data_IF_044510847610
#
_entry.id   IF_044510847610
#
_cell.length_a   1.000
_cell.length_b   1.000
_cell.length_c   1.000
_cell.angle_alpha   90.00
_cell.angle_beta   90.00
_cell.angle_gamma   90.00
#
_symmetry.space_group_name_H-M   'P 1'
#
loop_
_entity.id
_entity.type
_entity.pdbx_description
1 polymer ?
#
# COMPACT_ATOMS: atom_id res chain seq x y z
N UNK A 1 -17.91 -13.24 -10.45
CA UNK A 1 -17.09 -12.34 -9.24
C UNK A 1 -16.31 -13.47 -8.95
N UNK A 2 -14.76 -13.65 -8.90
CA UNK A 2 -13.80 -13.69 -8.36
C UNK A 2 -13.03 -13.78 -7.10
N UNK A 3 -13.47 -15.01 -6.29
CA UNK A 3 -12.80 -14.69 -4.78
C UNK A 3 -11.00 -14.97 -5.16
N UNK A 4 -10.08 -13.96 -4.53
CA UNK A 4 -8.67 -13.90 -4.31
C UNK A 4 -8.88 -13.89 -2.81
N UNK A 5 -7.87 -14.83 -2.54
CA UNK A 5 -7.46 -15.03 -1.18
C UNK A 5 -6.42 -14.01 -0.71
N UNK A 6 -6.54 -13.03 0.01
CA UNK A 6 -5.95 -12.34 0.66
C UNK A 6 -4.96 -12.88 2.07
N UNK A 7 -3.13 -12.54 1.69
CA UNK A 7 -2.30 -12.76 2.33
C UNK A 7 -1.66 -11.96 3.51
N UNK A 8 -1.00 -12.41 4.39
CA UNK A 8 -0.59 -11.59 5.08
C UNK A 8 0.98 -10.45 4.71
N UNK A 9 0.73 -8.88 4.60
CA UNK A 9 2.02 -8.33 3.71
C UNK A 9 2.96 -8.64 4.66
N UNK A 10 4.26 -9.08 3.38
CA UNK A 10 5.45 -9.44 3.88
C UNK A 10 6.96 -8.33 2.91
N UNK A 11 7.78 -8.07 3.71
CA UNK A 11 9.18 -7.47 2.62
C UNK A 11 9.05 -8.79 1.10
N UNK A 12 8.84 -9.89 1.39
CA UNK A 12 9.28 -10.43 0.46
C UNK A 12 7.96 -10.86 -0.90
N UNK A 13 6.89 -11.28 0.03
CA UNK A 13 5.67 -11.36 -1.00
C UNK A 13 5.34 -10.01 -1.66
N UNK A 14 5.10 -8.68 -1.31
CA UNK A 14 5.28 -7.46 -1.59
C UNK A 14 6.28 -6.96 -2.24
N UNK A 15 7.64 -7.43 -2.73
CA UNK A 15 9.05 -6.54 -3.01
C UNK A 15 8.42 -6.76 -4.43
N UNK A 16 7.83 -7.44 -5.59
CA UNK A 16 6.84 -7.57 -6.89
C UNK A 16 6.48 -5.72 -7.07
N UNK A 17 5.88 -5.36 -5.99
CA UNK A 17 4.98 -4.15 -6.34
C UNK A 17 5.17 -3.23 -5.31
N UNK A 18 6.22 -3.34 -4.43
CA UNK A 18 7.00 -1.92 -3.93
C UNK A 18 7.92 -2.28 -2.84
N UNK A 19 7.89 -1.40 -1.74
CA UNK A 19 8.04 -2.07 -0.51
C UNK A 19 6.94 -1.77 0.72
N UNK A 20 7.26 -2.68 1.45
CA UNK A 20 6.55 -2.38 3.16
C UNK A 20 7.63 -2.38 4.08
N UNK A 21 6.95 -1.52 5.03
CA UNK A 21 7.46 -1.16 5.92
C UNK A 21 6.30 -1.30 7.27
N UNK A 22 6.93 -1.81 8.86
CA UNK A 22 6.17 -1.39 9.76
C UNK A 22 6.62 -0.31 10.57
N UNK A 23 6.24 0.66 10.17
CA UNK A 23 6.32 1.98 10.32
C UNK A 23 6.23 2.31 12.07
N UNK A 24 5.65 1.18 13.11
CA UNK A 24 5.92 1.27 14.67
C UNK A 24 7.81 0.47 14.81
N UNK A 25 8.41 0.08 13.91
CA UNK A 25 9.32 -1.03 14.13
C UNK A 25 10.44 0.32 13.66
N UNK A 26 10.05 1.26 13.08
CA UNK A 26 10.72 2.49 12.74
C UNK A 26 11.16 3.19 13.24
N UNK A 27 11.46 2.75 14.74
CA UNK A 27 11.88 4.30 15.98
C UNK A 27 12.68 5.04 15.61
N UNK A 28 12.26 6.35 15.52
CA UNK A 28 13.73 7.26 16.03
C UNK A 28 13.80 7.79 16.95
N UNK A 29 12.48 8.18 17.25
CA UNK A 29 13.18 9.22 18.94
C UNK A 29 11.63 8.52 20.09
N UNK A 30 11.87 8.84 21.12
CA UNK A 30 11.22 9.01 22.27
C UNK A 30 11.57 9.67 22.76
N UNK A 31 10.85 10.69 23.64
CA UNK A 31 10.31 11.79 24.60
C UNK A 31 9.20 11.26 26.29
N UNK A 32 9.07 12.06 26.55
CA UNK A 32 7.67 12.17 27.70
C UNK A 32 6.84 12.46 26.61
N UNK A 33 6.81 13.49 25.93
CA UNK A 33 6.04 14.15 25.30
C UNK A 33 5.41 13.96 23.58
N UNK A 34 6.52 13.05 22.75
CA UNK A 34 6.08 12.19 21.96
C UNK A 34 7.26 11.10 21.48
N UNK A 35 6.12 10.61 20.51
CA UNK A 35 7.46 9.14 19.97
C UNK A 35 7.07 9.38 18.05
N UNK A 36 8.19 9.32 17.57
CA UNK A 36 8.35 9.70 16.05
C UNK A 36 8.84 8.26 15.74
N UNK A 37 8.13 7.96 14.06
CA UNK A 37 8.63 6.55 13.81
C UNK A 37 9.04 7.33 12.43
N UNK A 38 10.15 7.00 11.24
CA UNK A 38 10.17 7.53 10.37
C UNK A 38 11.01 6.48 9.44
N UNK A 39 10.00 6.31 8.10
CA UNK A 39 10.46 5.16 6.88
C UNK A 39 11.29 6.25 6.07
N UNK A 40 12.51 5.79 5.03
CA UNK A 40 12.87 6.50 4.85
C UNK A 40 13.30 5.99 3.26
N UNK A 41 12.22 5.36 2.91
CA UNK A 41 12.12 4.75 1.77
C UNK A 41 11.18 5.18 0.95
N UNK A 42 10.60 6.35 0.86
CA UNK A 42 10.02 6.81 -0.22
C UNK A 42 10.61 8.00 -0.48
N UNK A 43 10.66 8.12 -1.53
CA UNK A 43 11.75 9.29 -3.09
C UNK A 43 10.78 9.86 -3.52
N UNK A 44 11.04 11.34 -3.48
CA UNK A 44 9.81 12.43 -4.02
C UNK A 44 11.10 13.07 -5.34
N UNK A 45 11.08 13.20 -6.23
CA UNK A 45 11.49 13.31 -7.70
C UNK A 45 10.81 14.96 -7.97
N UNK A 46 10.17 14.87 -7.59
CA UNK A 46 9.23 16.10 -8.65
C UNK A 46 8.01 17.01 -7.36
N UNK A 47 7.71 18.14 -8.04
CA UNK A 47 6.26 18.36 -6.99
C UNK A 47 5.54 18.36 -7.09
N UNK A 48 5.40 17.53 -5.08
CA UNK A 48 4.04 16.68 -4.99
C UNK A 48 2.97 17.65 -4.17
N UNK A 49 1.78 17.33 -4.27
CA UNK A 49 1.07 17.42 -3.31
C UNK A 49 0.53 16.20 -1.96
N UNK A 50 0.64 17.16 -0.86
CA UNK A 50 0.24 15.85 0.18
C UNK A 50 -1.59 15.48 0.51
N UNK A 51 -1.93 14.67 0.88
CA UNK A 51 -3.34 14.70 1.02
C UNK A 51 -3.27 13.13 1.83
N UNK A 52 -4.73 13.62 2.26
CA UNK A 52 -5.08 11.84 3.05
C UNK A 52 -6.38 11.65 2.80
N UNK A 53 -6.57 10.24 2.06
CA UNK A 53 -8.25 9.91 2.06
C UNK A 53 -8.32 8.58 3.17
N UNK A 54 -9.34 8.79 3.58
CA UNK A 54 -9.46 8.22 4.90
C UNK A 54 -10.81 6.90 4.28
N UNK A 55 -10.04 5.83 4.77
CA UNK A 55 -11.32 5.34 4.00
C UNK A 55 -11.94 4.36 5.08
N UNK A 56 -13.16 4.40 4.90
CA UNK A 56 -14.24 4.07 5.82
C UNK A 56 -14.47 2.61 6.15
N UNK A 57 -14.46 1.79 6.87
CA UNK A 57 -15.10 0.05 7.00
C UNK A 57 -16.40 -0.05 6.04
N UNK A 58 -15.92 -0.97 4.79
CA UNK A 58 -16.99 -1.64 4.28
C UNK A 58 -16.66 -3.07 3.50
N UNK A 59 -17.84 -3.52 2.60
CA UNK A 59 -17.67 -4.89 2.19
C UNK A 59 -16.05 -4.59 1.70
N UNK A 60 -15.42 -5.99 1.29
CA UNK A 60 -13.92 -6.08 0.48
C UNK A 60 -14.14 -6.71 -0.62
N UNK A 61 -14.61 -5.56 -1.14
CA UNK A 61 -14.89 -5.23 -2.95
C UNK A 61 -14.47 -4.57 -3.47
N UNK A 62 -13.19 -4.74 -4.40
CA UNK A 62 -12.68 -3.94 -5.95
C UNK A 62 -13.51 -3.91 -6.88
N UNK A 63 -13.84 -2.61 -7.05
CA UNK A 63 -14.53 -2.93 -8.44
C UNK A 63 -13.84 -1.90 -9.28
N UNK A 64 -12.90 -1.57 -9.08
CA UNK A 64 -12.26 -0.36 -10.05
C UNK A 64 -10.91 -0.12 -9.11
N UNK A 65 -9.00 -0.50 -10.40
CA UNK A 65 -8.45 -0.18 -10.22
C UNK A 65 -7.57 1.02 -10.60
N UNK A 66 -6.60 1.47 -10.04
CA UNK A 66 -6.08 2.41 -10.47
C UNK A 66 -4.48 2.48 -10.51
N UNK A 67 -3.85 3.41 -11.02
CA UNK A 67 -2.02 3.22 -11.75
C UNK A 67 -1.67 4.68 -11.46
N UNK A 68 -0.55 4.97 -10.61
CA UNK A 68 0.11 6.25 -10.62
C UNK A 68 1.70 6.20 -12.23
N UNK A 69 1.87 7.04 -12.48
CA UNK A 69 3.15 6.61 -13.31
C UNK A 69 4.52 7.75 -12.90
N UNK A 70 3.85 9.01 -12.58
CA UNK A 70 4.86 9.95 -11.88
C UNK A 70 5.45 9.67 -10.88
N UNK A 71 4.79 9.28 -9.05
CA UNK A 71 5.08 9.30 -8.24
C UNK A 71 4.64 7.64 -7.58
N UNK A 72 5.60 7.06 -6.36
CA UNK A 72 5.71 6.66 -5.65
C UNK A 72 3.94 6.56 -4.87
N UNK A 73 3.00 6.10 -4.51
CA UNK A 73 2.22 5.73 -3.32
C UNK A 73 2.03 4.86 -2.07
N UNK A 74 2.23 5.62 -1.19
CA UNK A 74 2.11 5.25 0.02
C UNK A 74 0.64 5.02 0.67
N UNK A 75 0.85 3.56 1.41
CA UNK A 75 -0.91 3.16 1.67
C UNK A 75 -0.05 2.64 3.14
N UNK A 76 -0.97 3.72 4.33
CA UNK A 76 -0.54 3.05 5.48
C UNK A 76 -1.88 2.79 6.47
N UNK A 77 -1.71 1.57 7.03
CA UNK A 77 -3.03 1.03 7.93
C UNK A 77 -2.46 2.09 9.63
N UNK A 78 -3.78 2.70 9.79
CA UNK A 78 -3.27 3.19 10.91
C UNK A 78 -4.00 2.16 12.19
N UNK A 79 -5.23 1.86 11.85
CA UNK A 79 -6.13 1.15 12.82
C UNK A 79 -7.03 0.01 12.24
N UNK A 80 -7.11 -0.91 12.72
CA UNK A 80 -7.79 -1.77 12.17
C UNK A 80 -7.24 -3.07 11.15
N UNK A 81 -7.85 -3.27 10.21
CA UNK A 81 -6.98 -4.01 9.15
C UNK A 81 -7.47 -3.77 7.83
N UNK A 82 -6.56 -3.02 6.96
CA UNK A 82 -6.96 -2.70 5.88
C UNK A 82 -6.70 -4.08 4.70
N UNK A 83 -7.28 -4.22 3.35
CA UNK A 83 -7.05 -5.02 2.25
C UNK A 83 -6.33 -4.27 1.33
N UNK A 84 -5.12 -4.56 0.77
CA UNK A 84 -4.90 -3.91 -0.32
C UNK A 84 -4.59 -4.18 -1.80
N UNK A 85 -5.52 -4.78 -2.93
CA UNK A 85 -5.39 -5.27 -3.90
C UNK A 85 -4.29 -4.60 -4.86
N UNK A 86 -3.46 -5.31 -5.51
CA UNK A 86 -2.03 -4.93 -6.18
C UNK A 86 -2.63 -6.01 -7.55
N UNK A 87 -2.02 -5.23 -9.00
CA UNK A 87 -1.21 -6.02 -10.05
C UNK A 87 -0.22 -5.63 -11.05
N UNK A 88 0.68 -6.54 -11.27
CA UNK A 88 1.76 -5.94 -11.77
C UNK A 88 1.40 -6.90 -13.38
N UNK A 89 1.16 -5.82 -14.03
CA UNK A 89 0.62 -6.15 -15.43
C UNK A 89 1.14 -5.68 -16.48
N UNK A 90 1.10 -6.08 -17.53
CA UNK A 90 1.34 -5.13 -18.77
C UNK A 90 0.87 -4.09 -19.15
N UNK A 91 2.02 -2.76 -19.00
CA UNK A 91 1.39 -2.02 -19.10
C UNK A 91 0.28 -0.93 -20.24
N UNK A 92 0.13 -1.85 -21.30
CA UNK A 92 -0.60 -1.61 -22.42
C UNK A 92 -2.30 -2.42 -21.94
N UNK A 93 -2.26 -3.21 -20.73
CA UNK A 93 -3.83 -3.94 -20.48
C UNK A 93 -4.15 -3.47 -18.98
N UNK A 94 -5.12 -3.64 -18.88
CA UNK A 94 -5.69 -3.99 -18.05
C UNK A 94 -5.50 -5.24 -17.38
N UNK A 95 -5.32 -5.15 -15.87
CA UNK A 95 -4.96 -6.57 -15.29
C UNK A 95 -6.06 -7.29 -15.07
N UNK A 96 -6.04 -8.53 -15.27
CA UNK A 96 -7.01 -10.11 -15.59
C UNK A 96 -6.77 -10.23 -13.90
N UNK A 97 -8.13 -11.52 -13.46
CA UNK A 97 -8.20 -11.59 -12.24
C UNK A 97 -6.87 -12.52 -12.15
N UNK A 98 -6.37 -13.34 -12.72
CA UNK A 98 -5.06 -13.82 -12.10
C UNK A 98 -4.21 -13.39 -12.09
N UNK A 99 -3.89 -12.08 -12.01
CA UNK A 99 -2.66 -11.02 -12.52
C UNK A 99 -3.26 -10.02 -10.93
N UNK A 100 -4.18 -10.31 -10.20
CA UNK A 100 -4.58 -9.53 -9.01
C UNK A 100 -3.77 -10.75 -7.38
N UNK A 101 -3.42 -9.42 -6.78
CA UNK A 101 -3.01 -10.31 -5.45
C UNK A 101 -3.53 -9.34 -4.22
N UNK A 102 -3.78 -9.91 -2.98
CA UNK A 102 -4.28 -9.36 -1.85
C UNK A 102 -3.46 -9.44 -0.86
N UNK A 103 -3.00 -7.98 -0.25
CA UNK A 103 -2.37 -8.11 0.98
C UNK A 103 -2.96 -7.73 2.22
N UNK A 104 -3.27 -8.24 3.36
CA UNK A 104 -3.70 -7.58 4.63
C UNK A 104 -2.44 -7.24 5.38
N UNK A 105 -2.79 -5.88 5.52
CA UNK A 105 -2.33 -5.07 6.19
C UNK A 105 -2.70 -4.71 7.44
N UNK A 106 -2.18 -5.00 8.85
CA UNK A 106 -2.59 -4.78 10.27
C UNK A 106 -1.90 -2.88 10.78
N UNK A 107 -2.31 -2.35 11.60
CA UNK A 107 -1.96 -1.02 12.34
C UNK A 107 -0.41 -1.16 12.23
N UNK A 108 0.24 0.19 12.01
CA UNK A 108 1.47 0.61 11.45
C UNK A 108 2.17 -0.02 10.04
N UNK A 109 1.62 -0.63 9.75
CA UNK A 109 2.03 -1.59 8.40
C UNK A 109 2.08 -0.20 7.06
N UNK A 110 2.81 -0.22 6.32
CA UNK A 110 3.42 1.08 5.57
C UNK A 110 3.32 0.12 4.09
N UNK A 111 2.73 0.05 2.87
CA UNK A 111 3.03 -0.26 1.60
C UNK A 111 3.37 1.02 1.00
N UNK A 112 4.56 0.96 0.28
CA UNK A 112 4.67 1.83 -0.67
C UNK A 112 4.84 1.36 -2.35
N UNK A 113 3.63 1.57 -2.87
CA UNK A 113 3.84 1.26 -4.50
C UNK A 113 4.62 2.07 -5.12
N UNK A 114 4.99 0.93 -5.58
CA UNK A 114 5.73 1.12 -6.75
C UNK A 114 5.21 1.95 -8.61
N UNK A 115 6.11 2.91 -8.85
CA UNK A 115 5.51 3.49 -10.25
C UNK A 115 4.57 2.65 -11.37
N UNK A 116 3.59 2.86 -11.47
CA UNK A 116 2.49 1.87 -12.47
C UNK A 116 2.16 0.44 -11.81
N UNK A 117 2.40 0.35 -10.83
CA UNK A 117 1.16 -0.63 -10.14
C UNK A 117 0.08 -0.32 -9.94
N UNK A 118 -0.98 -1.45 -10.72
CA UNK A 118 -2.00 -1.50 -10.23
C UNK A 118 -2.45 -1.65 -8.82
N UNK A 119 -3.33 -0.55 -8.29
CA UNK A 119 -3.87 -1.17 -6.74
C UNK A 119 -5.65 -0.44 -6.59
N UNK A 120 -5.81 -0.81 -5.69
CA UNK A 120 -6.95 -0.27 -5.09
C UNK A 120 -7.01 -0.76 -3.27
N UNK A 121 -7.43 0.43 -2.53
CA UNK A 121 -7.14 -0.10 -0.93
C UNK A 121 -8.80 -0.31 -0.42
N UNK A 122 -9.46 -1.20 0.11
CA UNK A 122 -10.22 -1.76 0.81
C UNK A 122 -10.38 -2.02 2.11
#
# INVERSE_FOLDING_TARGET
MKTIRAERITKENFAPYGKYINLYEERENITEDFECYMARELHVDEPMNLGITICKAGDFNSVSMERHFLTEEPQFCGDGEMVLTVADSDPEKYPEDKDVKAFILKPGDLAVLAKGIWHDAN
#
